data_IF_475503881009
#
_entry.id   IF_475503881009
#
_cell.length_a   1.000
_cell.length_b   1.000
_cell.length_c   1.000
_cell.angle_alpha   90.00
_cell.angle_beta   90.00
_cell.angle_gamma   90.00
#
_symmetry.space_group_name_H-M   'P 1'
#
loop_
_entity.id
_entity.type
_entity.pdbx_description
1 polymer ?
#
# COMPACT_ATOMS: atom_id res chain seq x y z
N UNK A 1 -4.43 18.35 -1.05
CA UNK A 1 -4.94 16.70 -1.59
C UNK A 1 -4.62 15.61 -0.53
N UNK A 2 -5.39 14.61 -0.20
CA UNK A 2 -4.73 13.56 0.36
C UNK A 2 -4.06 12.67 -0.68
N UNK A 3 -3.06 12.38 0.03
CA UNK A 3 -1.90 11.42 -0.62
C UNK A 3 -2.61 9.73 -0.42
N UNK A 4 -3.68 10.04 -0.13
CA UNK A 4 -4.14 8.17 0.04
C UNK A 4 -5.04 7.89 -0.91
N UNK A 5 -4.20 6.55 -1.49
CA UNK A 5 -5.25 5.86 -2.75
C UNK A 5 -6.55 5.76 -2.25
N UNK A 6 -7.92 5.55 -3.27
CA UNK A 6 -9.37 5.56 -3.35
C UNK A 6 -9.74 4.33 -2.91
N UNK A 7 -9.61 3.92 -1.79
CA UNK A 7 -10.34 2.48 -0.98
C UNK A 7 -11.61 2.55 -0.95
N UNK A 8 -12.04 1.28 -0.93
CA UNK A 8 -13.88 1.06 -0.86
C UNK A 8 -13.54 0.65 1.32
N UNK A 9 -15.17 0.99 1.51
CA UNK A 9 -15.14 0.77 2.82
C UNK A 9 -14.54 -0.68 3.62
N UNK A 10 -14.90 -1.76 2.44
CA UNK A 10 -14.30 -3.11 2.77
C UNK A 10 -12.65 -3.25 2.93
N UNK A 11 -12.39 -2.32 1.94
CA UNK A 11 -10.94 -2.29 1.93
C UNK A 11 -10.14 -1.88 3.25
N UNK A 12 -10.67 -0.68 3.30
CA UNK A 12 -10.49 -0.34 4.75
C UNK A 12 -10.49 -0.76 5.98
N UNK A 13 -11.67 -1.37 6.24
CA UNK A 13 -11.53 -2.18 7.37
C UNK A 13 -10.80 -3.49 7.14
N UNK A 14 -10.25 -3.81 6.52
CA UNK A 14 -9.32 -5.41 6.16
C UNK A 14 -8.42 -4.54 6.30
N UNK A 15 -7.58 -3.22 6.03
CA UNK A 15 -6.51 -2.83 6.34
C UNK A 15 -6.36 -2.46 7.86
N UNK A 16 -7.42 -2.40 8.64
CA UNK A 16 -7.50 -2.39 9.74
C UNK A 16 -7.21 -3.44 10.49
N UNK A 17 -7.90 -4.59 9.82
CA UNK A 17 -7.57 -5.57 10.35
C UNK A 17 -5.99 -6.18 9.73
N UNK A 18 -5.70 -6.06 9.05
CA UNK A 18 -4.07 -6.72 8.64
C UNK A 18 -2.90 -5.60 9.92
N UNK A 19 -3.58 -3.96 9.92
CA UNK A 19 -2.46 -3.69 10.76
C UNK A 19 -2.78 -4.31 11.94
N UNK A 20 -3.51 -4.73 12.90
CA UNK A 20 -3.51 -4.77 14.21
C UNK A 20 -3.33 -6.00 14.15
N UNK A 21 -2.87 -7.25 13.28
CA UNK A 21 -1.92 -8.14 13.16
C UNK A 21 -0.66 -8.12 13.10
N UNK A 22 -0.29 -6.89 12.59
CA UNK A 22 1.12 -6.72 12.58
C UNK A 22 1.37 -5.89 14.04
N UNK A 23 0.43 -6.00 14.49
CA UNK A 23 0.69 -5.21 16.18
C UNK A 23 0.96 -3.76 16.00
N UNK A 24 0.18 -3.03 14.62
CA UNK A 24 0.63 -1.41 15.09
C UNK A 24 -0.20 -0.88 15.89
N UNK A 25 0.78 0.04 16.84
CA UNK A 25 0.22 0.80 17.29
C UNK A 25 0.99 2.25 17.40
N UNK A 26 -0.32 2.85 16.85
CA UNK A 26 0.43 4.37 16.64
C UNK A 26 0.31 5.26 17.11
N UNK A 27 1.30 6.21 17.68
CA UNK A 27 1.16 6.77 19.28
C UNK A 27 0.44 8.48 18.19
N UNK A 28 0.81 8.94 16.95
CA UNK A 28 0.49 10.30 16.57
C UNK A 28 0.31 9.76 15.21
N UNK A 29 -0.57 11.08 14.52
CA UNK A 29 -0.84 10.99 13.66
C UNK A 29 -0.20 11.78 12.71
N UNK A 30 -0.08 10.98 11.15
CA UNK A 30 1.06 10.67 10.24
C UNK A 30 2.25 9.98 10.20
N UNK A 31 2.33 9.03 11.31
CA UNK A 31 2.91 7.83 11.64
C UNK A 31 3.05 6.78 10.31
N UNK A 32 4.04 6.68 10.05
CA UNK A 32 3.97 5.60 8.78
C UNK A 32 4.55 4.12 8.94
N UNK A 33 4.62 3.02 8.25
CA UNK A 33 4.90 1.92 8.19
C UNK A 33 4.93 1.47 7.07
N UNK A 34 6.12 0.09 6.83
CA UNK A 34 5.85 -0.95 5.57
C UNK A 34 5.16 -1.96 6.35
N UNK A 35 4.34 -2.36 5.49
CA UNK A 35 3.85 -4.04 6.11
C UNK A 35 4.05 -4.96 5.01
N UNK A 36 4.70 -5.87 5.07
CA UNK A 36 5.01 -7.09 4.05
C UNK A 36 3.96 -7.96 4.82
N UNK A 37 2.84 -8.41 3.82
CA UNK A 37 2.10 -9.13 3.41
C UNK A 37 1.77 -10.57 3.09
N UNK A 38 1.98 -11.57 2.89
CA UNK A 38 2.41 -12.90 2.28
C UNK A 38 1.36 -13.54 2.71
N UNK A 39 0.45 -14.10 1.56
CA UNK A 39 -0.42 -15.39 1.81
C UNK A 39 -0.33 -16.33 1.82
N UNK A 40 -0.50 -17.31 3.00
CA UNK A 40 0.08 -18.51 3.09
C UNK A 40 -0.08 -19.83 1.66
N UNK A 41 -0.53 -19.25 0.52
CA UNK A 41 -0.62 -19.82 -0.63
C UNK A 41 0.84 -20.62 -1.17
N UNK A 42 0.66 -21.20 -1.92
CA UNK A 42 2.00 -21.70 -2.46
C UNK A 42 2.76 -20.86 -4.03
N UNK A 43 2.08 -19.88 -4.57
CA UNK A 43 2.20 -19.11 -5.53
C UNK A 43 2.11 -17.89 -5.22
N UNK A 44 1.89 -17.97 -3.72
CA UNK A 44 1.66 -16.04 -3.74
C UNK A 44 2.57 -15.46 -3.04
N UNK A 45 2.68 -13.86 -3.67
CA UNK A 45 3.45 -13.09 -3.43
C UNK A 45 3.44 -12.07 -2.13
N UNK A 46 4.54 -12.02 -1.70
CA UNK A 46 4.68 -10.57 -0.78
C UNK A 46 3.78 -9.69 -1.28
N UNK A 47 3.20 -9.03 -0.91
CA UNK A 47 2.64 -7.71 -0.81
C UNK A 47 2.88 -6.29 -0.09
N UNK A 48 3.77 -5.54 -0.39
CA UNK A 48 4.22 -4.33 0.34
C UNK A 48 3.12 -3.18 0.26
N UNK A 49 2.37 -3.43 1.49
CA UNK A 49 1.47 -2.15 1.77
C UNK A 49 2.32 -1.08 2.36
N UNK A 50 2.14 0.51 1.97
CA UNK A 50 3.11 1.95 2.78
C UNK A 50 1.36 2.41 3.36
N UNK A 51 1.43 2.17 4.65
CA UNK A 51 0.49 2.80 5.89
C UNK A 51 0.87 4.36 6.25
N UNK A 52 -0.49 4.87 6.35
CA UNK A 52 -0.21 6.29 7.09
C UNK A 52 -1.27 6.00 8.45
N UNK A 53 -0.90 6.22 9.73
CA UNK A 53 -2.20 6.51 10.52
C UNK A 53 -2.49 7.89 10.76
N UNK A 54 -3.91 8.37 9.99
CA UNK A 54 -4.57 9.77 10.11
C UNK A 54 -4.62 10.22 11.59
N UNK A 55 -5.30 9.13 12.93
CA UNK A 55 -5.21 9.73 13.78
C UNK A 55 -6.59 9.00 14.23
N UNK A 56 -7.33 8.25 13.30
CA UNK A 56 -8.76 7.88 13.14
C UNK A 56 -8.40 6.41 12.51
N UNK A 57 -8.19 6.80 11.38
CA UNK A 57 -7.98 5.55 10.52
C UNK A 57 -6.59 5.15 9.74
N UNK A 58 -6.78 3.76 9.44
CA UNK A 58 -5.50 3.92 8.37
C UNK A 58 -5.97 3.72 6.74
N UNK A 59 -4.48 4.65 6.59
CA UNK A 59 -4.56 5.10 5.05
C UNK A 59 -3.68 4.25 4.47
N UNK A 60 -4.14 3.71 3.17
CA UNK A 60 -3.02 3.24 1.86
C UNK A 60 -2.20 4.77 1.27
N UNK A 61 -1.09 4.57 1.14
CA UNK A 61 -0.30 5.48 0.54
C UNK A 61 0.12 4.93 -0.90
N UNK A 62 0.54 3.63 -1.03
CA UNK A 62 1.14 2.79 -2.06
C UNK A 62 0.88 1.56 -1.70
N UNK A 63 0.87 0.35 -2.50
CA UNK A 63 1.02 -0.84 -2.83
C UNK A 63 2.19 -1.09 -3.94
N UNK A 64 2.67 -2.35 -3.37
CA UNK A 64 3.82 -3.22 -4.64
C UNK A 64 3.83 -4.67 -4.39
N UNK A 65 3.15 -5.26 -5.05
CA UNK A 65 3.93 -6.78 -5.36
C UNK A 65 4.84 -7.12 -6.41
N UNK A 66 5.12 -6.30 -7.16
CA UNK A 66 6.16 -6.00 -7.52
C UNK A 66 7.58 -6.51 -6.72
N UNK A 67 8.45 -7.43 -7.36
CA UNK A 67 9.58 -8.19 -6.91
C UNK A 67 10.49 -7.82 -7.55
N UNK A 68 12.48 -8.41 -7.07
CA UNK A 68 12.85 -7.82 -7.98
C UNK A 68 13.32 -8.16 -9.68
N UNK A 69 13.61 -7.50 -10.19
CA UNK A 69 13.45 -6.83 -11.95
C UNK A 69 14.02 -8.44 -12.38
N UNK A 70 14.86 -9.17 -11.53
CA UNK A 70 15.39 -10.29 -12.27
C UNK A 70 14.20 -11.63 -11.80
N UNK A 71 13.50 -11.30 -11.60
CA UNK A 71 12.11 -12.25 -10.74
C UNK A 71 11.10 -11.81 -12.38
N UNK A 72 11.03 -10.90 -12.78
CA UNK A 72 10.14 -10.76 -13.83
C UNK A 72 10.12 -11.39 -14.90
N UNK A 73 10.23 -12.51 -15.26
CA UNK A 73 10.01 -13.59 -15.98
C UNK A 73 9.01 -14.24 -15.99
N UNK A 74 8.09 -14.18 -15.09
CA UNK A 74 6.69 -14.99 -15.17
C UNK A 74 5.55 -13.81 -15.13
N UNK A 75 4.52 -14.23 -16.09
CA UNK A 75 3.49 -13.51 -16.67
C UNK A 75 1.76 -13.36 -15.29
N UNK A 76 2.61 -12.61 -14.16
CA UNK A 76 2.19 -12.26 -12.90
C UNK A 76 1.62 -10.98 -12.88
N UNK A 77 0.41 -10.48 -12.50
CA UNK A 77 0.00 -9.27 -12.41
C UNK A 77 0.43 -8.46 -11.31
N UNK A 78 1.85 -8.30 -11.76
CA UNK A 78 2.80 -7.29 -10.50
C UNK A 78 1.43 -5.61 -10.91
N UNK A 79 1.60 -5.36 -9.62
CA UNK A 79 1.43 -3.79 -9.48
C UNK A 79 2.40 -2.66 -8.81
N UNK A 80 2.63 -1.64 -9.04
CA UNK A 80 3.15 -0.69 -8.38
C UNK A 80 2.30 0.31 -8.63
N UNK A 81 1.70 0.75 -7.43
CA UNK A 81 0.80 1.88 -7.16
C UNK A 81 1.12 2.90 -6.16
N UNK A 82 1.55 4.32 -6.03
CA UNK A 82 1.88 5.69 -5.71
C UNK A 82 1.09 6.66 -5.96
N UNK A 83 0.28 6.61 -4.37
CA UNK A 83 -1.05 8.46 -4.65
C UNK A 83 0.30 9.49 -4.57
N UNK A 84 1.41 9.61 -4.19
CA UNK A 84 2.18 10.51 -4.12
C UNK A 84 2.92 10.95 -5.06
N UNK A 85 3.46 9.95 -5.65
CA UNK A 85 4.09 10.19 -6.89
C UNK A 85 2.95 9.84 -8.05
N UNK A 86 1.90 9.80 -8.06
CA UNK A 86 0.97 9.47 -9.31
C UNK A 86 1.00 8.40 -10.26
N UNK A 87 2.06 7.55 -9.48
CA UNK A 87 2.59 6.57 -10.26
C UNK A 87 1.50 4.68 -10.60
N UNK A 88 1.09 4.66 -11.09
CA UNK A 88 0.40 3.11 -11.29
C UNK A 88 0.62 2.55 -12.52
N UNK A 89 1.27 1.59 -12.38
CA UNK A 89 2.35 0.55 -13.06
C UNK A 89 1.66 -0.79 -13.20
N UNK A 90 1.53 -1.82 -13.99
CA UNK A 90 1.26 -2.84 -14.45
C UNK A 90 2.92 -3.58 -14.92
N UNK A 91 3.58 -4.38 -14.11
CA UNK A 91 4.82 -4.74 -14.98
C UNK A 91 4.81 -5.63 -16.50
N UNK A 92 5.34 -5.36 -17.27
CA UNK A 92 5.13 -5.83 -18.38
C UNK A 92 4.73 -5.37 -19.32
N UNK A 93 3.45 -4.93 -18.68
CA UNK A 93 2.17 -3.78 -19.55
C UNK A 93 2.35 -2.32 -19.86
N UNK A 94 2.87 -1.76 -18.58
CA UNK A 94 3.28 -0.43 -18.73
C UNK A 94 2.06 0.10 -17.75
N UNK A 95 2.20 1.75 -17.92
CA UNK A 95 1.60 2.95 -17.00
C UNK A 95 -0.33 2.79 -17.02
N UNK A 96 -0.67 2.67 -15.76
CA UNK A 96 -2.22 2.45 -16.28
C UNK A 96 -2.98 3.53 -16.07
N UNK A 97 -4.02 3.22 -17.24
CA UNK A 97 -4.38 4.76 -17.55
C UNK A 97 -5.26 5.22 -16.27
N UNK A 98 -5.56 6.48 -15.68
CA UNK A 98 -6.14 7.24 -14.91
C UNK A 98 -7.61 6.61 -14.54
N UNK A 99 -8.69 6.54 -15.89
CA UNK A 99 -9.67 5.89 -15.83
C UNK A 99 -9.58 4.52 -15.73
N UNK A 100 -9.06 3.32 -15.13
CA UNK A 100 -8.57 2.40 -15.15
C UNK A 100 -7.77 2.09 -13.46
N UNK A 101 -7.45 3.28 -12.93
CA UNK A 101 -6.91 2.99 -11.55
C UNK A 101 -7.40 2.96 -10.74
N UNK A 102 -9.18 3.32 -10.45
CA UNK A 102 -9.47 2.40 -8.92
C UNK A 102 -10.27 0.81 -9.25
N UNK A 103 -10.75 0.66 -10.71
CA UNK A 103 -10.91 -0.82 -10.68
C UNK A 103 -9.77 -1.60 -10.62
N UNK A 104 -8.91 -1.42 -11.12
CA UNK A 104 -7.38 -2.35 -10.98
C UNK A 104 -7.29 -2.51 -9.54
N UNK A 105 -6.73 -1.18 -8.79
CA UNK A 105 -6.80 -1.51 -7.59
C UNK A 105 -7.72 -1.56 -6.50
N UNK A 106 -9.31 -2.00 -6.85
CA UNK A 106 -10.27 -2.70 -5.95
C UNK A 106 -10.03 -3.89 -6.59
N UNK A 107 -10.23 -4.92 -7.10
CA UNK A 107 -9.86 -5.61 -7.86
C UNK A 107 -8.62 -6.10 -7.30
N UNK A 108 -7.33 -5.68 -7.35
CA UNK A 108 -5.90 -6.23 -6.59
C UNK A 108 -6.31 -6.50 -5.40
N UNK A 109 -6.73 -5.64 -4.62
CA UNK A 109 -7.21 -5.35 -3.04
C UNK A 109 -8.20 -6.42 -2.42
N UNK A 110 -9.22 -6.85 -3.52
CA UNK A 110 -10.12 -7.52 -3.43
C UNK A 110 -9.73 -9.05 -3.32
N UNK A 111 -8.78 -8.93 -4.20
CA UNK A 111 -8.42 -10.86 -5.06
C UNK A 111 -6.97 -11.28 -3.84
N UNK A 112 -6.48 -9.60 -3.40
CA UNK A 112 -5.27 -9.96 -2.08
C UNK A 112 -6.18 -10.68 -0.88
N UNK A 113 -7.13 -9.89 -0.44
CA UNK A 113 -8.08 -10.24 0.97
C UNK A 113 -8.68 -10.95 0.94
N UNK A 114 -9.34 -11.88 -0.49
CA UNK A 114 -9.54 -13.44 -0.68
C UNK A 114 -8.83 -14.11 -0.24
N UNK A 115 -7.65 -14.10 -1.09
CA UNK A 115 -6.23 -14.98 -0.82
C UNK A 115 -5.94 -15.25 0.64
N UNK A 116 -5.83 -14.38 1.42
CA UNK A 116 -5.33 -14.25 2.58
C UNK A 116 -6.04 -14.32 3.85
N UNK A 117 -8.07 -14.42 3.37
CA UNK A 117 -8.99 -15.15 4.41
C UNK A 117 -9.18 -16.75 4.14
N UNK A 118 -8.95 -16.79 2.78
CA UNK A 118 -8.77 -18.65 2.56
C UNK A 118 -8.08 -19.26 2.67
N UNK A 119 -6.57 -18.89 2.77
CA UNK A 119 -5.27 -19.19 3.07
C UNK A 119 -4.45 -18.72 3.98
N UNK A 120 -4.85 -17.91 4.84
CA UNK A 120 -4.24 -17.36 6.02
C UNK A 120 -2.85 -16.54 5.49
N UNK A 121 -2.35 -15.62 6.33
CA UNK A 121 -1.44 -14.88 5.49
C UNK A 121 -0.13 -14.68 6.61
N UNK A 122 0.69 -14.04 6.39
CA UNK A 122 1.81 -13.53 7.83
C UNK A 122 2.33 -12.20 6.99
N UNK A 123 2.14 -11.61 8.33
CA UNK A 123 2.76 -9.84 7.97
C UNK A 123 3.34 -9.56 8.84
N UNK A 124 4.47 -8.62 8.46
CA UNK A 124 5.71 -8.07 8.69
C UNK A 124 5.65 -6.96 8.55
N UNK A 125 6.28 -6.20 9.78
CA UNK A 125 6.32 -4.75 9.61
C UNK A 125 7.21 -3.63 9.77
N UNK A 126 7.93 -2.86 9.35
CA UNK A 126 8.88 -1.97 9.16
C UNK A 126 8.34 -0.38 9.54
N UNK A 127 8.71 0.25 10.50
CA UNK A 127 8.66 1.53 10.74
C UNK A 127 9.32 2.17 10.10
N UNK A 128 8.51 3.52 9.13
CA UNK A 128 9.24 4.23 8.56
C UNK A 128 9.55 5.82 9.25
N UNK A 129 10.28 6.75 9.09
CA UNK A 129 10.99 7.65 9.29
C UNK A 129 9.73 8.77 9.12
N UNK A 130 9.04 9.05 10.01
CA UNK A 130 8.26 10.50 10.11
C UNK A 130 9.30 11.33 8.99
N UNK A 131 7.77 11.98 7.92
CA UNK A 131 8.79 13.12 6.43
C UNK A 131 8.30 14.43 7.92
N UNK A 132 9.79 14.99 8.62
CA UNK A 132 9.99 15.89 9.23
C UNK A 132 9.12 17.15 7.88
N UNK A 133 7.60 18.23 8.39
CA UNK A 133 7.34 18.44 7.65
C UNK A 133 8.29 20.08 7.54
N UNK A 134 9.09 20.06 6.44
CA UNK A 134 9.73 20.86 6.22
C UNK A 134 8.70 21.82 5.01
N UNK A 135 7.94 22.56 5.84
CA UNK A 135 6.83 23.93 5.53
C UNK A 135 7.16 24.60 6.39
N UNK A 136 8.46 25.30 6.73
CA UNK A 136 9.04 26.99 7.23
C UNK A 136 10.56 27.12 6.37
N UNK A 137 9.78 28.27 5.17
CA UNK A 137 10.84 28.85 4.84
C UNK A 137 10.82 29.69 3.42
N UNK A 138 9.26 30.34 3.65
CA UNK A 138 9.17 31.07 3.02
C UNK A 138 9.80 32.39 3.67
N UNK A 139 11.19 32.33 3.18
CA UNK A 139 11.85 34.01 3.87
C UNK A 139 11.14 35.40 3.45
N UNK A 140 10.28 35.79 4.67
CA UNK A 140 10.07 37.25 4.37
C UNK A 140 11.66 37.73 4.25
N UNK A 141 12.20 38.94 3.34
CA UNK A 141 12.76 39.38 3.07
C UNK A 141 12.83 40.50 2.07
N UNK A 142 12.07 41.75 2.49
CA UNK A 142 12.26 43.47 2.77
C UNK A 142 11.92 44.27 1.25
#
# INVERSE_FOLDING_TARGET
MTNELPLSHTSRQWLGVVAAKAKLQPTRQGQRWLLHLTPCSKHARTVTLHLRWSGVQWQLISLTNAEDWRTMTQPVDEICVDSKRQCFWRCQAGPIPLSEQPRVLGRFLSDLQRSCIHHGYCVESDPLPQEEAHDAQTTDSR
#
